data_IF_173477099735
#
_entry.id   IF_173477099735
#
_cell.length_a   1.000
_cell.length_b   1.000
_cell.length_c   1.000
_cell.angle_alpha   90.00
_cell.angle_beta   90.00
_cell.angle_gamma   90.00
#
_symmetry.space_group_name_H-M   'P 1'
#
loop_
_entity.id
_entity.type
_entity.pdbx_description
1 polymer ?
#
# COMPACT_ATOMS: atom_id res chain seq x y z
N UNK A 1 18.55 2.10 -22.58
CA UNK A 1 17.47 0.91 -22.43
C UNK A 1 15.81 1.51 -22.59
N UNK A 2 14.94 0.82 -22.97
CA UNK A 2 13.79 1.27 -22.78
C UNK A 2 12.77 0.12 -21.96
N UNK A 3 12.44 0.54 -21.09
CA UNK A 3 11.68 0.13 -20.02
C UNK A 3 10.12 0.38 -19.94
N UNK A 4 9.01 -0.84 -20.67
CA UNK A 4 7.61 -0.77 -20.43
C UNK A 4 6.86 -0.58 -19.26
N UNK A 5 6.66 0.30 -19.42
CA UNK A 5 5.94 1.58 -18.06
C UNK A 5 4.40 1.28 -18.30
N UNK A 6 3.49 0.77 -17.31
CA UNK A 6 2.07 1.28 -17.05
C UNK A 6 1.97 2.15 -15.99
N UNK A 7 1.30 3.33 -15.50
CA UNK A 7 0.64 3.94 -14.10
C UNK A 7 -0.50 3.66 -14.12
N UNK A 8 -1.02 2.76 -13.03
CA UNK A 8 -2.57 2.16 -12.70
C UNK A 8 -2.77 3.00 -11.66
N UNK A 9 -4.40 2.84 -11.35
CA UNK A 9 -4.81 3.20 -10.61
C UNK A 9 -5.77 2.56 -9.75
N UNK A 10 -4.92 1.70 -8.77
CA UNK A 10 -5.45 1.18 -7.95
C UNK A 10 -6.83 1.17 -6.94
N UNK A 11 -7.25 0.52 -6.86
CA UNK A 11 -9.30 0.53 -6.08
C UNK A 11 -9.48 1.12 -6.81
N UNK A 12 -9.73 1.41 -7.96
CA UNK A 12 -10.78 2.67 -8.70
C UNK A 12 -11.39 2.10 -10.17
N UNK A 13 -12.28 2.37 -10.92
CA UNK A 13 -12.60 2.20 -11.91
C UNK A 13 -12.63 3.85 -12.82
N UNK A 14 -12.32 4.54 -11.83
CA UNK A 14 -12.84 6.26 -12.41
C UNK A 14 -10.98 6.74 -12.39
N UNK A 15 -10.35 7.62 -13.37
CA UNK A 15 -8.98 8.24 -13.47
C UNK A 15 -8.66 9.03 -12.63
N UNK A 16 -7.84 9.27 -12.03
CA UNK A 16 -7.49 10.46 -10.78
C UNK A 16 -8.38 9.96 -9.45
N UNK A 17 -8.19 8.32 -9.14
CA UNK A 17 -8.88 8.15 -7.83
C UNK A 17 -8.40 7.07 -7.61
N UNK A 18 -8.61 6.38 -6.23
CA UNK A 18 -7.83 5.44 -5.86
C UNK A 18 -6.17 5.82 -5.64
N UNK A 19 -5.36 4.90 -5.91
CA UNK A 19 -3.99 4.52 -5.24
C UNK A 19 -2.92 4.83 -6.21
N UNK A 20 -2.29 5.64 -7.09
CA UNK A 20 -1.46 5.35 -8.60
C UNK A 20 -0.43 4.56 -7.98
N UNK A 21 -0.08 3.59 -9.19
CA UNK A 21 1.61 2.78 -8.81
C UNK A 21 1.62 3.01 -10.25
N UNK A 22 3.01 3.24 -10.32
CA UNK A 22 3.88 2.88 -11.86
C UNK A 22 4.30 1.07 -11.23
N UNK A 23 4.22 0.54 -12.96
CA UNK A 23 4.30 -0.47 -12.85
C UNK A 23 5.90 -0.81 -14.09
N UNK A 24 6.72 -1.17 -13.95
CA UNK A 24 7.75 -1.40 -14.54
C UNK A 24 8.34 -2.87 -15.49
N UNK A 25 8.10 -2.88 -16.54
CA UNK A 25 8.18 -4.91 -17.00
C UNK A 25 9.73 -4.74 -17.60
N UNK A 26 10.01 -5.12 -16.56
CA UNK A 26 12.08 -5.74 -16.76
C UNK A 26 12.05 -6.91 -17.74
N UNK A 27 13.29 -6.77 -18.94
CA UNK A 27 13.95 -7.56 -19.32
C UNK A 27 15.36 -8.70 -18.98
N UNK A 28 15.45 -7.85 -17.85
CA UNK A 28 16.76 -8.57 -17.43
C UNK A 28 17.05 -7.90 -15.00
N UNK A 29 17.41 -8.63 -14.59
CA UNK A 29 17.71 -8.16 -13.74
C UNK A 29 18.19 -6.91 -13.06
N UNK A 30 18.07 -5.81 -12.74
CA UNK A 30 18.24 -4.33 -12.37
C UNK A 30 19.38 -4.52 -11.29
N UNK A 31 20.57 -3.47 -10.98
CA UNK A 31 21.08 -3.18 -9.48
C UNK A 31 19.82 -2.27 -8.79
N UNK A 32 19.77 -2.77 -7.15
CA UNK A 32 18.69 -1.77 -5.95
C UNK A 32 18.97 -0.71 -6.55
N UNK A 33 20.29 -0.09 -6.92
CA UNK A 33 20.67 1.24 -6.94
C UNK A 33 19.77 1.99 -8.27
N UNK A 34 19.29 1.17 -8.84
CA UNK A 34 18.53 1.56 -10.36
C UNK A 34 16.82 1.68 -10.38
N UNK A 35 17.00 0.39 -9.68
CA UNK A 35 15.14 0.27 -9.49
C UNK A 35 14.97 1.41 -7.86
N UNK A 36 15.58 1.58 -7.09
CA UNK A 36 15.38 3.04 -6.26
C UNK A 36 15.42 4.44 -6.92
N UNK A 37 16.63 4.73 -8.07
CA UNK A 37 16.66 5.76 -9.29
C UNK A 37 15.00 5.93 -9.86
N UNK A 38 14.66 4.97 -10.67
CA UNK A 38 13.28 4.88 -10.95
C UNK A 38 11.92 5.40 -10.49
N UNK A 39 12.16 4.62 -8.99
CA UNK A 39 10.83 4.79 -8.23
C UNK A 39 11.19 6.49 -7.45
N UNK A 40 12.29 7.05 -7.13
CA UNK A 40 12.21 8.37 -6.89
C UNK A 40 11.59 9.31 -8.31
N UNK A 41 12.25 9.02 -9.60
CA UNK A 41 12.01 9.62 -10.72
C UNK A 41 10.33 9.69 -10.91
N UNK A 42 9.78 8.10 -10.54
CA UNK A 42 8.12 8.41 -10.66
C UNK A 42 7.63 9.01 -9.75
N UNK A 43 7.98 9.18 -8.08
CA UNK A 43 7.69 10.05 -7.14
C UNK A 43 6.07 9.70 -7.38
N UNK A 44 5.39 8.68 -7.05
CA UNK A 44 4.44 7.48 -6.74
C UNK A 44 4.68 7.35 -5.38
N UNK A 45 3.39 6.84 -4.30
CA UNK A 45 3.45 5.50 -3.56
C UNK A 45 4.27 4.97 -3.55
N UNK A 46 4.11 3.89 -4.98
CA UNK A 46 5.32 2.46 -5.27
C UNK A 46 5.40 2.56 -6.76
N UNK A 47 6.92 2.25 -7.04
CA UNK A 47 6.74 1.54 -8.22
C UNK A 47 7.14 0.26 -7.90
N UNK A 48 6.61 -0.58 -8.24
CA UNK A 48 6.65 -2.16 -8.78
C UNK A 48 7.21 -2.46 -10.33
N UNK A 49 8.05 -3.55 -9.97
CA UNK A 49 8.89 -3.61 -10.93
C UNK A 49 8.95 -5.43 -10.95
N UNK A 50 8.06 -5.72 -12.50
CA UNK A 50 8.08 -6.77 -13.00
C UNK A 50 9.16 -7.89 -13.64
N UNK A 51 9.09 -8.94 -12.96
CA UNK A 51 10.67 -9.95 -13.89
C UNK A 51 10.08 -11.23 -14.18
N UNK A 52 10.04 -11.71 -15.41
CA UNK A 52 9.80 -13.26 -15.12
C UNK A 52 10.72 -13.88 -15.99
N UNK A 53 10.87 -15.60 -15.44
CA UNK A 53 11.83 -16.10 -15.70
C UNK A 53 11.10 -17.69 -16.64
N UNK A 54 9.80 -16.89 -17.11
CA UNK A 54 8.57 -17.78 -17.92
C UNK A 54 7.96 -18.51 -17.15
N UNK A 55 8.51 -19.00 -15.55
CA UNK A 55 7.71 -20.09 -14.68
C UNK A 55 7.01 -19.36 -13.35
N UNK A 56 7.51 -17.84 -13.02
CA UNK A 56 6.92 -17.18 -12.07
C UNK A 56 7.09 -15.59 -12.43
N UNK A 57 6.75 -14.93 -12.05
CA UNK A 57 6.87 -13.60 -12.07
C UNK A 57 7.73 -13.27 -10.62
N UNK A 58 8.57 -12.17 -10.31
CA UNK A 58 9.44 -11.68 -9.42
C UNK A 58 8.37 -10.33 -9.17
N UNK A 59 8.49 -9.61 -8.03
CA UNK A 59 7.97 -8.83 -8.17
C UNK A 59 8.28 -8.08 -6.45
N UNK A 60 8.99 -6.80 -6.97
CA UNK A 60 9.42 -5.40 -5.74
C UNK A 60 8.92 -4.37 -6.20
N UNK A 61 8.53 -3.95 -5.06
CA UNK A 61 8.31 -2.53 -5.08
C UNK A 61 9.30 -1.39 -4.08
N UNK A 62 9.22 0.11 -4.63
CA UNK A 62 9.97 0.62 -3.86
C UNK A 62 9.39 2.18 -4.06
N UNK A 63 9.36 2.66 -2.89
CA UNK A 63 8.78 3.93 -2.43
C UNK A 63 10.11 5.08 -3.06
N UNK A 64 10.08 6.34 -3.36
CA UNK A 64 11.12 7.26 -3.52
C UNK A 64 11.70 7.17 -2.40
N UNK A 65 12.33 6.59 -1.68
CA UNK A 65 13.52 6.69 -0.90
C UNK A 65 13.81 4.94 -0.50
N UNK A 66 12.94 3.80 -0.25
CA UNK A 66 13.84 2.90 0.11
C UNK A 66 12.46 1.46 -1.06
N UNK A 67 12.87 0.03 -1.26
CA UNK A 67 12.55 -0.93 -0.67
C UNK A 67 11.28 -1.35 0.24
N UNK A 68 10.69 -1.98 -0.06
CA UNK A 68 9.37 -2.13 1.07
C UNK A 68 9.16 -3.64 0.97
N UNK A 69 9.06 -4.52 1.92
CA UNK A 69 8.55 -6.02 1.92
C UNK A 69 7.28 -6.58 1.08
N UNK A 70 6.15 -5.15 1.39
CA UNK A 70 4.53 -5.97 0.86
C UNK A 70 3.96 -4.55 0.54
N UNK A 71 3.30 -4.36 -0.82
CA UNK A 71 2.67 -3.60 -1.10
C UNK A 71 1.64 -4.00 -1.79
N UNK A 72 0.64 -3.33 -1.03
CA UNK A 72 -0.87 -3.91 -1.33
C UNK A 72 -1.50 -3.76 -3.16
N UNK A 73 -1.50 -2.55 -3.10
CA UNK A 73 -2.38 -1.45 -3.90
C UNK A 73 -1.33 -1.97 -5.43
N UNK A 74 0.24 -1.68 -5.27
CA UNK A 74 0.79 -1.64 -6.18
C UNK A 74 0.58 -3.42 -6.84
N UNK A 75 0.69 -4.44 -5.94
CA UNK A 75 0.55 -5.89 -6.62
C UNK A 75 -0.62 -5.84 -7.44
N UNK A 76 -1.87 -5.28 -7.04
CA UNK A 76 -2.79 -5.03 -7.97
C UNK A 76 -3.08 -4.44 -9.08
N UNK A 77 -1.77 -3.39 -8.92
CA UNK A 77 -1.93 -2.94 -10.30
C UNK A 77 -0.73 -3.66 -10.90
N UNK A 78 0.17 -4.37 -10.63
CA UNK A 78 1.28 -5.58 -11.64
C UNK A 78 0.15 -6.40 -12.01
N UNK A 79 -0.77 -6.77 -11.10
CA UNK A 79 -1.89 -7.83 -11.83
C UNK A 79 -2.72 -7.32 -12.87
N UNK A 80 -3.13 -6.04 -12.76
CA UNK A 80 -3.98 -5.48 -13.95
C UNK A 80 -2.79 -4.97 -15.06
N UNK A 81 -2.11 -4.41 -15.04
CA UNK A 81 -1.22 -4.24 -15.98
C UNK A 81 -0.32 -5.22 -17.09
N UNK A 82 -0.32 -6.58 -16.31
CA UNK A 82 -0.50 -7.91 -16.94
C UNK A 82 -1.19 -8.27 -17.57
N UNK A 83 -2.12 -7.80 -16.92
CA UNK A 83 -3.76 -8.24 -18.29
C UNK A 83 -3.90 -6.97 -19.03
N UNK A 84 -3.63 -6.03 -19.13
CA UNK A 84 -3.04 -4.94 -20.27
C UNK A 84 -1.99 -5.34 -21.51
N UNK A 85 -1.26 -5.75 -20.72
CA UNK A 85 0.11 -6.41 -21.54
C UNK A 85 -0.23 -7.65 -22.41
N UNK A 86 -1.33 -8.08 -21.85
CA UNK A 86 -1.82 -9.43 -22.62
C UNK A 86 -0.93 -10.48 -22.21
N UNK A 87 -0.17 -10.59 -21.13
CA UNK A 87 0.29 -11.29 -20.27
C UNK A 87 -0.29 -12.54 -19.58
N UNK A 88 -1.75 -12.36 -18.74
CA UNK A 88 -2.37 -12.70 -18.17
C UNK A 88 -4.02 -12.49 -18.57
N UNK A 89 -4.83 -13.53 -18.09
CA UNK A 89 -6.20 -13.45 -18.62
C UNK A 89 -7.42 -13.11 -17.40
N UNK A 90 -8.40 -13.22 -17.64
CA UNK A 90 -9.40 -13.27 -16.51
C UNK A 90 -9.64 -14.76 -16.24
N UNK A 91 -9.82 -15.17 -14.90
CA UNK A 91 -10.12 -16.40 -14.48
C UNK A 91 -8.22 -17.03 -13.76
N UNK A 92 -7.33 -16.25 -14.78
CA UNK A 92 -5.98 -16.51 -14.05
C UNK A 92 -5.67 -16.65 -12.49
N UNK A 93 -4.72 -17.40 -11.79
CA UNK A 93 -4.06 -16.73 -10.45
C UNK A 93 -3.11 -16.83 -10.73
N UNK A 94 -2.54 -15.54 -10.84
CA UNK A 94 -1.15 -14.58 -10.74
C UNK A 94 -0.27 -15.31 -9.84
N UNK A 95 0.79 -15.67 -9.61
CA UNK A 95 1.82 -15.81 -8.63
C UNK A 95 3.15 -15.06 -8.23
N UNK A 96 2.78 -14.20 -7.46
CA UNK A 96 4.57 -13.33 -7.16
C UNK A 96 5.34 -13.96 -6.56
N UNK A 97 6.27 -13.93 -6.64
CA UNK A 97 7.71 -14.15 -5.67
C UNK A 97 8.17 -12.94 -5.46
N UNK A 98 8.03 -12.53 -3.86
CA UNK A 98 8.81 -11.47 -3.27
C UNK A 98 9.07 -11.94 -2.21
N UNK A 99 9.20 -10.64 -1.65
CA UNK A 99 10.76 -10.24 -0.06
C UNK A 99 9.55 -11.01 0.76
N UNK A 100 8.56 -10.90 0.85
CA UNK A 100 7.92 -11.26 2.25
C UNK A 100 6.99 -13.09 1.40
N UNK A 101 7.35 -13.59 0.18
CA UNK A 101 7.03 -15.05 -0.07
C UNK A 101 6.02 -14.61 -1.02
N UNK A 102 5.38 -15.77 -1.07
CA UNK A 102 4.40 -16.37 -2.24
C UNK A 102 2.92 -15.48 -1.98
N UNK A 103 3.21 -14.42 -3.03
CA UNK A 103 1.70 -13.40 -2.63
C UNK A 103 0.68 -14.27 -4.35
N UNK A 104 -0.61 -14.06 -4.35
CA UNK A 104 -1.65 -14.49 -5.51
C UNK A 104 -2.62 -13.29 -5.68
N UNK A 105 -2.46 -13.13 -7.16
CA UNK A 105 -3.44 -12.12 -7.24
C UNK A 105 -4.57 -13.19 -8.30
N UNK A 106 -6.11 -13.23 -7.80
CA UNK A 106 -6.84 -13.66 -9.44
C UNK A 106 -7.89 -12.89 -9.42
N UNK A 107 -7.65 -12.85 -11.16
CA UNK A 107 -8.44 -12.33 -11.94
C UNK A 107 -9.73 -12.50 -11.84
N UNK A 108 -10.65 -12.17 -11.42
CA UNK A 108 -11.98 -12.91 -11.19
C UNK A 108 -12.98 -11.31 -12.00
N UNK A 109 -13.86 -11.29 -12.33
CA UNK A 109 -15.07 -11.07 -13.16
C UNK A 109 -15.53 -10.15 -12.48
N UNK A 110 -15.52 -9.90 -10.65
CA UNK A 110 -15.38 -8.86 -10.08
C UNK A 110 -14.22 -7.91 -9.62
N UNK A 111 -13.47 -7.87 -10.06
CA UNK A 111 -11.79 -7.73 -10.11
C UNK A 111 -10.71 -8.42 -9.52
N UNK A 112 -10.15 -8.10 -9.04
CA UNK A 112 -8.85 -8.75 -8.66
C UNK A 112 -8.63 -8.94 -6.92
N UNK A 113 -8.81 -10.32 -6.76
CA UNK A 113 -8.28 -10.76 -5.54
C UNK A 113 -7.31 -11.18 -4.86
N UNK A 114 -6.61 -10.37 -3.86
CA UNK A 114 -5.46 -10.44 -3.21
C UNK A 114 -5.63 -11.42 -1.97
N UNK A 115 -4.43 -12.65 -1.79
CA UNK A 115 -4.19 -13.38 -0.36
C UNK A 115 -3.02 -12.61 0.12
N UNK A 116 -3.67 -11.72 1.20
CA UNK A 116 -2.65 -11.27 1.84
C UNK A 116 -2.52 -12.11 3.45
N UNK A 117 -1.72 -12.16 4.18
CA UNK A 117 -0.98 -12.99 5.54
C UNK A 117 -2.21 -12.23 6.33
N UNK A 118 -2.92 -12.87 7.45
CA UNK A 118 -3.74 -12.23 8.47
C UNK A 118 -3.02 -12.16 9.84
N UNK A 119 -2.45 -10.32 9.94
CA UNK A 119 -2.01 -10.13 11.14
C UNK A 119 -2.79 -9.05 12.32
N UNK A 120 -3.68 -10.14 12.96
CA UNK A 120 -4.15 -9.51 14.07
C UNK A 120 -3.74 -8.66 14.97
N UNK A 121 -4.48 -7.48 14.85
CA UNK A 121 -3.62 -6.50 16.04
C UNK A 121 -3.45 -6.80 17.43
N UNK A 122 -2.19 -6.60 17.68
CA UNK A 122 -1.64 -6.57 19.25
C UNK A 122 -1.63 -5.50 19.80
N UNK A 123 -2.08 -5.28 21.38
CA UNK A 123 -1.87 -4.17 22.49
C UNK A 123 -0.89 -3.48 22.16
N UNK A 124 -0.77 -1.75 22.06
CA UNK A 124 -0.13 -0.89 21.99
C UNK A 124 0.36 -0.27 23.27
N UNK A 125 1.62 -0.36 24.00
CA UNK A 125 1.61 0.00 25.07
C UNK A 125 3.14 1.18 25.03
N UNK A 126 2.57 2.11 25.06
CA UNK A 126 2.80 3.84 24.68
C UNK A 126 3.21 4.56 25.78
N UNK A 127 4.24 5.75 26.05
CA UNK A 127 4.01 6.79 26.76
C UNK A 127 3.45 7.91 26.00
N UNK A 128 4.17 8.04 24.79
CA UNK A 128 3.10 9.01 23.81
C UNK A 128 1.73 9.45 24.08
N UNK A 129 1.32 10.83 23.97
CA UNK A 129 0.33 11.49 23.57
C UNK A 129 -0.13 11.45 22.25
N UNK A 130 -0.66 9.78 21.94
CA UNK A 130 -1.37 10.14 20.94
C UNK A 130 -2.31 11.23 20.56
N UNK A 131 -3.13 11.28 21.26
CA UNK A 131 -4.10 12.32 20.75
C UNK A 131 -3.97 13.40 20.65
N UNK A 132 -2.45 13.92 21.42
CA UNK A 132 -1.90 14.95 20.25
C UNK A 132 -1.29 15.19 19.50
N UNK A 133 -0.60 14.09 18.99
CA UNK A 133 0.08 13.63 17.72
C UNK A 133 -0.77 13.73 16.72
N UNK A 134 -1.97 12.93 16.69
CA UNK A 134 -2.98 12.88 15.55
C UNK A 134 -3.87 14.08 15.71
N UNK A 135 -4.20 14.61 16.55
CA UNK A 135 -4.70 15.83 16.64
C UNK A 135 -6.43 15.76 16.88
N UNK A 136 -6.63 14.45 17.21
CA UNK A 136 -8.18 14.23 17.51
C UNK A 136 -8.02 13.09 18.83
N UNK A 137 -8.99 13.14 20.05
CA UNK A 137 -9.32 11.84 20.97
C UNK A 137 -8.83 10.28 20.20
N UNK A 138 -8.31 9.35 20.73
CA UNK A 138 -8.28 8.18 20.60
C UNK A 138 -8.86 7.11 21.70
N UNK A 139 -9.95 6.50 21.08
CA UNK A 139 -10.77 5.04 21.52
C UNK A 139 -10.01 4.15 21.91
N UNK A 140 -9.16 3.97 21.21
CA UNK A 140 -8.62 2.70 21.47
C UNK A 140 -7.09 3.06 20.02
N UNK A 141 -6.27 1.78 20.83
CA UNK A 141 -4.48 1.83 20.00
C UNK A 141 -4.43 0.68 20.29
N UNK A 142 -3.94 -0.26 19.45
CA UNK A 142 -3.26 -1.35 18.62
C UNK A 142 -1.86 -1.19 17.92
N UNK A 143 -1.05 -2.38 17.92
CA UNK A 143 0.16 -2.24 16.72
C UNK A 143 -0.09 -3.46 16.26
N UNK A 144 0.68 -3.81 14.36
CA UNK A 144 0.94 -4.62 14.07
C UNK A 144 1.87 -5.44 14.36
N UNK A 145 2.50 -6.54 13.47
CA UNK A 145 3.68 -6.99 13.75
C UNK A 145 4.67 -6.47 12.43
N UNK A 146 4.06 -5.73 11.74
CA UNK A 146 4.84 -4.72 10.44
C UNK A 146 5.21 -3.46 11.01
N UNK A 147 5.17 -2.94 12.34
CA UNK A 147 5.13 -2.00 13.21
C UNK A 147 4.13 -0.39 13.28
N UNK A 148 2.89 -0.97 12.34
CA UNK A 148 1.68 -0.12 11.93
C UNK A 148 1.38 0.10 13.56
N UNK A 149 0.69 1.49 13.78
CA UNK A 149 -0.03 1.56 14.73
C UNK A 149 -1.35 1.88 14.02
N UNK A 150 -2.43 1.42 14.78
CA UNK A 150 -3.81 1.49 14.17
C UNK A 150 -4.33 2.06 15.76
N UNK A 151 -5.08 3.61 15.37
CA UNK A 151 -5.89 4.57 16.32
C UNK A 151 -7.03 4.64 15.52
N UNK A 152 -8.29 4.06 16.57
CA UNK A 152 -9.67 4.06 16.53
C UNK A 152 -10.13 5.76 17.06
N UNK A 153 -10.78 6.14 16.22
CA UNK A 153 -11.42 7.39 16.37
C UNK A 153 -12.73 7.02 16.78
N UNK A 154 -13.51 8.22 17.30
CA UNK A 154 -14.80 7.97 17.32
C UNK A 154 -16.05 8.17 16.44
N UNK A 155 -15.26 8.61 14.74
CA UNK A 155 -16.24 9.01 13.95
C UNK A 155 -15.89 8.60 12.79
N UNK A 156 -16.65 8.53 12.02
CA UNK A 156 -16.18 8.77 10.15
C UNK A 156 -15.38 10.28 9.95
N UNK A 157 -16.20 11.18 10.78
CA UNK A 157 -15.97 12.50 10.38
C UNK A 157 -14.81 13.22 11.24
N UNK A 158 -14.12 12.66 12.12
CA UNK A 158 -12.95 12.92 12.50
C UNK A 158 -12.06 12.37 11.63
N UNK A 159 -12.10 11.18 11.02
CA UNK A 159 -11.14 10.16 10.32
C UNK A 159 -10.87 11.15 9.31
N UNK A 160 -12.29 12.04 8.43
CA UNK A 160 -12.16 12.74 7.46
C UNK A 160 -11.47 14.23 7.35
N UNK A 161 -11.56 14.75 8.82
CA UNK A 161 -11.23 16.34 8.85
C UNK A 161 -9.75 15.74 9.74
N UNK A 162 -9.17 14.88 9.69
CA UNK A 162 -7.49 14.80 10.67
C UNK A 162 -6.93 15.29 9.63
N UNK A 163 -5.84 16.32 10.69
CA UNK A 163 -4.69 16.83 10.25
C UNK A 163 -3.70 16.43 11.31
N UNK A 164 -2.88 15.19 10.62
CA UNK A 164 -2.34 14.21 11.96
C UNK A 164 -1.05 16.18 11.83
N UNK A 165 -0.10 15.89 13.08
CA UNK A 165 0.98 16.41 12.78
C UNK A 165 2.07 15.49 12.46
N UNK A 166 2.36 15.43 11.09
CA UNK A 166 3.40 14.52 10.00
C UNK A 166 4.74 14.73 10.78
N UNK A 167 4.94 15.98 11.53
CA UNK A 167 6.36 16.16 12.33
C UNK A 167 6.65 15.25 13.14
N UNK A 168 5.59 15.42 14.24
CA UNK A 168 5.50 14.39 15.31
C UNK A 168 5.46 12.93 14.78
N UNK A 169 4.70 12.16 13.99
CA UNK A 169 4.61 10.93 13.96
C UNK A 169 5.47 10.27 12.64
N UNK A 170 6.61 11.52 12.59
CA UNK A 170 7.72 11.13 11.73
C UNK A 170 8.99 10.28 13.19
N UNK A 171 8.60 10.73 13.64
CA UNK A 171 9.30 10.45 15.28
C UNK A 171 8.64 9.50 16.18
N UNK A 172 7.83 9.33 15.64
CA UNK A 172 7.11 7.74 16.53
C UNK A 172 8.11 6.74 16.22
N UNK A 173 7.82 5.89 17.33
CA UNK A 173 8.69 4.25 17.65
C UNK A 173 7.67 3.45 15.93
N UNK A 174 7.05 3.65 15.24
CA UNK A 174 6.28 3.49 14.59
C UNK A 174 6.82 3.26 13.14
N UNK A 175 6.13 1.96 12.20
CA UNK A 175 6.41 2.33 10.55
C UNK A 175 5.84 3.46 10.08
N UNK A 176 4.52 3.28 10.33
CA UNK A 176 3.69 4.20 9.56
C UNK A 176 1.82 4.23 11.10
N UNK A 177 1.10 5.19 10.21
CA UNK A 177 -0.39 5.09 11.56
C UNK A 177 -1.24 5.00 10.88
N UNK A 178 -2.17 4.05 10.89
CA UNK A 178 -3.46 3.88 10.59
C UNK A 178 -4.65 4.68 11.41
N UNK A 179 -5.68 5.66 11.10
CA UNK A 179 -6.70 5.85 11.87
C UNK A 179 -8.11 5.09 11.10
N UNK A 180 -8.52 5.12 11.79
CA UNK A 180 -10.02 4.20 11.67
C UNK A 180 -11.00 4.59 12.54
N UNK A 181 -12.59 4.25 11.79
CA UNK A 181 -13.87 4.27 12.48
C UNK A 181 -14.41 3.90 11.84
N UNK A 182 -15.46 3.34 12.77
CA UNK A 182 -16.51 2.53 12.31
C UNK A 182 -17.77 3.21 11.60
N UNK A 183 -18.07 2.77 10.50
CA UNK A 183 -19.36 3.61 9.58
C UNK A 183 -20.00 3.30 10.99
N UNK A 184 -21.60 4.15 10.29
CA UNK A 184 -22.78 4.47 10.67
C UNK A 184 -23.47 3.16 10.27
N UNK A 185 -24.58 2.77 10.77
CA UNK A 185 -26.00 2.18 10.45
C UNK A 185 -26.25 2.71 8.11
N UNK A 186 -26.49 2.53 7.69
CA UNK A 186 -26.60 2.37 5.91
C UNK A 186 -25.48 4.15 5.35
N UNK A 187 -24.22 3.56 5.95
CA UNK A 187 -23.36 4.32 5.03
C UNK A 187 -23.11 3.22 3.93
N UNK A 188 -22.49 3.01 3.00
CA UNK A 188 -22.24 2.44 2.06
C UNK A 188 -20.51 1.10 2.18
N UNK A 189 -20.13 1.21 3.43
CA UNK A 189 -18.72 0.94 3.91
C UNK A 189 -19.44 0.33 5.35
N UNK A 190 -18.52 -0.95 5.65
CA UNK A 190 -18.25 -1.11 6.98
C UNK A 190 -17.23 0.09 8.55
N UNK A 191 -16.77 0.54 7.46
CA UNK A 191 -15.51 1.67 8.21
C UNK A 191 -14.76 1.97 7.37
N UNK A 192 -14.11 3.18 7.78
CA UNK A 192 -13.23 4.18 6.96
C UNK A 192 -11.74 4.03 7.50
N UNK A 193 -10.42 4.38 7.06
CA UNK A 193 -9.31 4.46 7.38
C UNK A 193 -8.77 5.25 6.66
N UNK A 194 -7.29 5.97 7.36
CA UNK A 194 -6.51 6.74 6.57
C UNK A 194 -4.91 6.09 7.13
N UNK A 195 -4.14 6.14 5.84
CA UNK A 195 -2.94 6.05 6.29
C UNK A 195 -1.88 7.22 6.00
N UNK A 196 -0.94 6.89 7.37
CA UNK A 196 0.81 8.24 7.21
C UNK A 196 1.60 7.36 7.28
N UNK A 197 2.38 7.61 6.58
CA UNK A 197 3.90 7.19 6.59
C UNK A 197 4.58 8.09 6.46
N UNK A 198 5.21 9.08 7.23
CA UNK A 198 6.07 9.92 6.89
C UNK A 198 7.52 9.82 6.60
N UNK A 199 8.06 8.50 7.91
CA UNK A 199 9.17 8.19 7.68
C UNK A 199 8.89 7.23 6.14
N UNK A 200 8.54 7.45 5.19
CA UNK A 200 8.89 6.46 4.14
C UNK A 200 8.85 7.92 2.92
N UNK A 201 8.86 9.07 3.56
CA UNK A 201 8.35 10.13 2.37
C UNK A 201 6.61 10.37 2.19
N UNK A 202 5.78 9.79 2.67
CA UNK A 202 4.90 9.61 2.17
C UNK A 202 4.10 10.10 3.49
N UNK A 203 3.58 11.62 3.01
CA UNK A 203 2.87 11.84 4.43
C UNK A 203 1.07 11.46 4.22
N UNK A 204 0.82 10.65 3.62
CA UNK A 204 -0.29 10.50 3.48
C UNK A 204 -0.77 9.68 2.10
N UNK A 205 -0.86 7.78 2.08
CA UNK A 205 -0.99 6.96 1.45
C UNK A 205 -2.60 7.03 1.36
N UNK A 206 -3.47 7.37 -0.22
CA UNK A 206 -4.53 7.52 -0.95
C UNK A 206 -5.26 5.86 -0.57
#
# INVERSE_FOLDING_TARGET
>A
MAIPLLQIDAFTQQPYRGNPAAVCLLTEPLPDTQLQAIAAEMNLSETAFLLTDQTAWQLRWFTPACEVDLCGHATLAAAQALQEWGRAQRGQTLRFHTRSGLLQAKLSDRGIELDFPLQPPQGLETSLDLAAGIGAPVVASRTSELGYWLLELASVEQVRTLQPDQAAIAQWPCQAVVVTAAAQAGDDCDFVSRFFAPRFGIPEDP
#
